data_IF_251131762156
#
_entry.id   IF_251131762156
#
_cell.length_a   1.000
_cell.length_b   1.000
_cell.length_c   1.000
_cell.angle_alpha   90.00
_cell.angle_beta   90.00
_cell.angle_gamma   90.00
#
_symmetry.space_group_name_H-M   'P 1'
#
loop_
_entity.id
_entity.type
_entity.pdbx_description
1 polymer ?
#
# COMPACT_ATOMS: atom_id res chain seq x y z
N UNK A 1 -3.79 -51.03 -30.13
CA UNK A 1 -3.42 -50.17 -28.67
C UNK A 1 -2.72 -48.71 -28.59
N UNK A 2 -3.59 -47.96 -27.99
CA UNK A 2 -3.37 -46.47 -27.38
C UNK A 2 -1.80 -46.83 -26.10
N UNK A 3 -1.13 -46.50 -26.17
CA UNK A 3 -0.21 -46.11 -25.10
C UNK A 3 -0.99 -45.22 -23.85
N UNK A 4 -0.65 -45.82 -22.43
CA UNK A 4 -0.63 -44.72 -21.37
C UNK A 4 -0.04 -44.05 -20.98
N UNK A 5 -0.27 -42.35 -21.19
CA UNK A 5 0.35 -41.81 -21.21
C UNK A 5 1.36 -41.74 -19.72
N UNK A 6 2.36 -42.11 -19.16
CA UNK A 6 2.84 -41.88 -18.02
C UNK A 6 2.14 -40.10 -17.11
N UNK A 7 1.58 -40.46 -16.08
CA UNK A 7 1.64 -39.27 -15.39
C UNK A 7 2.14 -39.08 -14.39
N UNK A 8 3.14 -37.74 -14.57
CA UNK A 8 4.08 -37.02 -13.92
C UNK A 8 4.07 -36.58 -12.51
N UNK A 9 4.22 -37.30 -11.40
CA UNK A 9 3.76 -36.46 -10.60
C UNK A 9 4.71 -35.15 -10.09
N UNK A 10 3.49 -34.24 -9.79
CA UNK A 10 4.34 -32.85 -9.67
C UNK A 10 4.80 -32.74 -8.42
N UNK A 11 6.20 -33.34 -8.05
CA UNK A 11 6.35 -32.76 -6.63
C UNK A 11 6.48 -31.52 -6.08
N UNK A 12 5.47 -31.87 -4.73
CA UNK A 12 5.23 -30.50 -3.78
C UNK A 12 6.26 -29.90 -3.77
N UNK A 13 6.72 -28.42 -3.87
CA UNK A 13 7.51 -27.71 -3.31
C UNK A 13 7.28 -27.63 -2.05
N UNK A 14 8.21 -27.63 -0.86
CA UNK A 14 8.10 -27.78 0.72
C UNK A 14 8.95 -26.31 0.88
N UNK A 15 7.80 -25.31 1.31
CA UNK A 15 8.11 -24.45 1.99
C UNK A 15 8.46 -24.16 3.43
N UNK A 16 9.69 -23.30 4.12
CA UNK A 16 10.02 -23.19 5.47
C UNK A 16 9.86 -21.67 5.47
N UNK A 17 8.46 -21.21 6.77
CA UNK A 17 9.06 -19.89 6.73
C UNK A 17 9.78 -19.91 8.55
N UNK A 18 10.41 -18.73 8.23
CA UNK A 18 11.20 -18.30 9.90
C UNK A 18 11.18 -17.04 9.59
N UNK A 19 11.58 -16.34 11.43
CA UNK A 19 11.82 -15.29 11.37
C UNK A 19 13.39 -14.74 10.54
N UNK A 20 14.05 -13.75 10.52
CA UNK A 20 15.15 -13.24 10.46
C UNK A 20 15.38 -11.86 10.60
N UNK A 21 17.10 -11.79 10.16
CA UNK A 21 17.63 -10.12 9.89
C UNK A 21 18.17 -10.44 8.53
N UNK A 22 18.48 -9.40 7.48
CA UNK A 22 19.08 -9.25 7.07
C UNK A 22 19.90 -8.12 7.12
N UNK A 23 21.09 -7.79 6.65
CA UNK A 23 21.68 -6.32 6.80
C UNK A 23 23.17 -6.12 5.75
N UNK A 24 22.70 -5.27 4.75
CA UNK A 24 23.91 -4.96 3.63
C UNK A 24 24.47 -3.45 3.59
N UNK A 25 25.60 -4.03 4.27
CA UNK A 25 26.38 -3.21 4.47
C UNK A 25 26.74 -2.01 3.65
N UNK A 26 27.29 -2.32 2.87
CA UNK A 26 27.71 -1.39 1.62
C UNK A 26 26.40 -0.57 1.30
N UNK A 27 25.20 -0.93 1.19
CA UNK A 27 23.87 0.22 1.05
C UNK A 27 23.30 0.50 2.56
N UNK A 28 23.95 0.14 3.30
CA UNK A 28 23.33 0.38 4.87
C UNK A 28 21.67 0.47 4.88
N UNK A 29 21.25 -0.64 4.22
CA UNK A 29 19.90 -1.46 4.09
C UNK A 29 20.09 -2.57 4.99
N UNK A 30 18.74 -2.58 5.77
CA UNK A 30 18.30 -3.41 6.65
C UNK A 30 17.07 -4.15 6.78
N UNK A 31 16.71 -5.30 7.09
CA UNK A 31 15.47 -5.80 7.07
C UNK A 31 15.28 -6.66 8.93
N UNK A 32 13.77 -6.67 8.76
CA UNK A 32 13.86 -7.51 10.04
C UNK A 32 12.19 -8.27 9.83
N UNK A 33 12.56 -9.45 9.96
CA UNK A 33 10.58 -10.18 9.62
C UNK A 33 10.59 -11.05 9.34
N UNK A 34 9.66 -11.76 8.13
CA UNK A 34 9.32 -12.96 7.85
C UNK A 34 9.83 -13.54 6.68
N UNK A 35 11.22 -14.57 6.61
CA UNK A 35 11.49 -15.08 5.56
C UNK A 35 10.79 -16.43 5.27
N UNK A 36 11.17 -16.55 3.52
CA UNK A 36 10.60 -17.70 3.43
C UNK A 36 11.78 -18.51 2.13
N UNK A 37 11.46 -19.58 2.60
CA UNK A 37 12.63 -20.34 1.86
C UNK A 37 12.07 -21.67 0.84
N UNK A 38 12.79 -22.64 0.06
CA UNK A 38 12.65 -23.86 -0.22
C UNK A 38 13.46 -24.62 0.89
N UNK A 39 12.60 -26.05 1.12
CA UNK A 39 13.75 -26.98 2.33
C UNK A 39 14.94 -27.16 1.62
N UNK A 40 15.11 -27.35 0.19
CA UNK A 40 16.41 -27.67 -0.48
C UNK A 40 17.04 -26.90 -1.02
N UNK A 41 16.49 -25.11 -0.55
CA UNK A 41 17.61 -24.21 -1.03
C UNK A 41 17.85 -23.40 0.16
N UNK A 42 18.92 -22.82 0.03
CA UNK A 42 19.68 -21.94 1.29
C UNK A 42 19.00 -20.77 1.01
N UNK A 43 18.38 -20.14 -0.56
CA UNK A 43 18.17 -18.44 -0.90
C UNK A 43 16.68 -18.72 -0.18
N UNK A 44 16.99 -17.23 0.59
CA UNK A 44 15.65 -16.66 1.21
C UNK A 44 15.20 -15.61 0.52
N UNK A 45 13.46 -15.26 0.21
CA UNK A 45 13.16 -14.06 0.33
C UNK A 45 12.37 -13.74 1.27
N UNK A 46 11.97 -12.36 1.72
CA UNK A 46 11.18 -11.80 2.27
C UNK A 46 9.49 -12.05 1.91
N UNK A 47 8.71 -13.05 3.32
CA UNK A 47 7.51 -13.09 2.83
C UNK A 47 6.77 -12.78 4.51
N UNK A 48 5.88 -12.57 4.45
CA UNK A 48 4.86 -12.55 5.92
C UNK A 48 4.96 -11.08 6.51
N UNK A 49 4.52 -10.89 7.50
CA UNK A 49 5.33 -9.02 8.16
C UNK A 49 6.78 -8.81 8.29
N UNK A 50 7.16 -7.71 7.81
CA UNK A 50 8.49 -7.43 8.05
C UNK A 50 8.83 -5.74 7.79
N UNK A 51 9.88 -5.27 8.52
CA UNK A 51 10.72 -4.31 8.61
C UNK A 51 11.45 -4.12 7.52
N UNK A 52 11.79 -3.32 6.74
CA UNK A 52 12.58 -2.14 5.53
C UNK A 52 13.39 -1.02 5.82
N UNK A 53 14.16 -0.92 6.39
CA UNK A 53 15.34 0.17 6.32
C UNK A 53 16.14 0.05 4.99
N UNK A 54 16.15 1.32 4.84
CA UNK A 54 17.28 1.55 3.86
C UNK A 54 17.69 3.39 4.36
N UNK A 55 18.75 3.94 3.71
CA UNK A 55 18.60 5.61 3.88
C UNK A 55 17.63 6.19 3.47
N UNK A 56 16.99 5.88 2.42
CA UNK A 56 16.02 6.29 1.98
C UNK A 56 14.58 6.51 1.93
N UNK A 57 14.63 4.74 2.23
CA UNK A 57 12.89 4.57 2.70
C UNK A 57 12.90 3.62 3.99
N UNK A 58 11.51 3.70 4.69
CA UNK A 58 11.47 2.69 5.60
C UNK A 58 10.16 2.08 5.52
N UNK A 59 9.93 0.93 5.02
CA UNK A 59 8.79 0.13 5.01
C UNK A 59 8.23 -0.89 6.10
N UNK A 60 7.08 -0.77 6.62
CA UNK A 60 6.78 -1.63 7.71
C UNK A 60 5.36 -2.45 7.20
N UNK A 61 5.47 -3.80 6.63
CA UNK A 61 4.28 -3.97 5.79
C UNK A 61 4.75 -5.58 5.53
N UNK A 62 3.66 -5.80 5.40
CA UNK A 62 3.20 -6.99 4.86
C UNK A 62 4.37 -7.51 3.10
N UNK A 63 4.90 -8.47 3.19
CA UNK A 63 6.06 -8.87 1.78
C UNK A 63 5.63 -10.47 1.56
N UNK A 64 5.31 -10.56 0.17
CA UNK A 64 5.66 -11.62 -0.75
C UNK A 64 6.86 -11.94 -1.41
N UNK A 65 7.32 -12.57 -1.37
CA UNK A 65 9.11 -13.36 -2.09
C UNK A 65 9.54 -11.70 -2.52
N UNK A 66 9.80 -11.08 -2.05
CA UNK A 66 10.72 -10.32 -1.72
C UNK A 66 10.47 -8.69 -2.30
N UNK A 67 8.99 -8.72 -2.56
CA UNK A 67 8.20 -7.74 -2.95
C UNK A 67 6.86 -7.06 -1.89
N UNK A 68 6.89 -5.72 -1.47
CA UNK A 68 5.99 -4.96 -1.09
C UNK A 68 4.80 -5.55 -0.76
N UNK A 69 4.20 -6.06 -0.34
CA UNK A 69 2.43 -6.79 -0.44
C UNK A 69 1.96 -6.21 0.52
N UNK A 70 0.21 -6.76 0.28
CA UNK A 70 -0.84 -6.46 1.59
C UNK A 70 -0.75 -5.17 2.38
N UNK A 71 -0.76 -5.04 3.13
CA UNK A 71 -1.01 -3.63 3.92
C UNK A 71 0.51 -3.29 4.32
N UNK A 72 0.43 -2.10 4.52
CA UNK A 72 1.69 -1.43 4.71
C UNK A 72 1.71 -0.42 5.10
N UNK A 73 3.49 0.71 5.42
CA UNK A 73 3.24 2.15 5.95
C UNK A 73 5.00 2.30 5.09
N UNK A 74 5.10 2.63 4.11
CA UNK A 74 5.86 3.22 3.40
C UNK A 74 6.54 4.70 3.86
N UNK A 75 7.66 5.01 4.35
CA UNK A 75 7.77 6.40 4.26
C UNK A 75 9.33 6.50 3.71
N UNK A 76 8.93 7.93 3.00
CA UNK A 76 9.98 8.14 2.14
C UNK A 76 11.17 9.02 3.00
N UNK A 77 12.51 8.48 3.48
CA UNK A 77 13.31 9.25 4.34
C UNK A 77 13.75 10.60 3.95
N UNK A 78 13.90 10.49 2.26
CA UNK A 78 15.06 11.83 1.47
C UNK A 78 13.44 12.94 1.71
N UNK A 79 12.50 12.86 1.04
CA UNK A 79 11.61 13.71 0.94
C UNK A 79 10.54 14.00 2.47
N UNK A 80 10.10 13.29 3.31
CA UNK A 80 9.47 13.12 3.93
C UNK A 80 7.69 12.69 4.11
N UNK A 81 7.79 12.03 2.88
CA UNK A 81 6.18 11.60 2.39
C UNK A 81 6.52 10.01 2.91
N UNK A 82 5.00 10.18 2.98
CA UNK A 82 4.38 8.50 3.99
C UNK A 82 2.99 7.96 2.88
N UNK A 83 3.26 7.14 2.49
CA UNK A 83 1.81 6.36 2.43
C UNK A 83 1.63 5.40 3.10
N UNK A 84 0.30 4.71 3.65
CA UNK A 84 0.08 4.01 4.39
C UNK A 84 -1.34 3.43 3.87
N UNK A 85 -1.59 2.06 3.33
CA UNK A 85 -2.54 0.98 2.47
C UNK A 85 -1.79 0.25 2.38
N UNK A 86 -2.47 -0.26 0.66
CA UNK A 86 -2.22 -1.42 -0.21
C UNK A 86 -1.42 -1.44 -0.89
N UNK A 87 -0.56 -2.69 -1.35
CA UNK A 87 0.55 -2.59 -1.88
C UNK A 87 0.07 -4.06 -2.44
N UNK A 88 0.78 -4.02 -3.85
CA UNK A 88 0.87 -5.20 -4.90
C UNK A 88 2.21 -4.88 -5.69
N UNK A 89 2.83 -6.37 -5.48
CA UNK A 89 3.86 -6.31 -6.47
C UNK A 89 4.64 -5.27 -6.47
N UNK A 90 5.38 -4.69 -4.90
CA UNK A 90 5.73 -3.54 -4.74
C UNK A 90 5.16 -2.07 -5.49
N UNK A 91 3.81 -1.79 -5.44
CA UNK A 91 3.45 -0.55 -5.65
C UNK A 91 1.92 -0.27 -5.28
N UNK A 92 1.91 0.80 -4.98
CA UNK A 92 0.32 0.98 -4.19
C UNK A 92 -0.64 0.34 -5.51
N UNK A 93 -1.62 -0.07 -4.68
CA UNK A 93 -2.85 -1.06 -5.27
C UNK A 93 -3.71 -0.65 -4.25
N UNK A 94 -5.09 -0.85 -4.74
CA UNK A 94 -6.03 -1.09 -3.66
C UNK A 94 -6.49 0.76 -3.05
N UNK A 95 -6.55 0.57 -1.82
CA UNK A 95 -7.26 1.71 -0.85
C UNK A 95 -5.88 1.95 -0.06
N UNK A 96 -6.06 3.24 0.09
CA UNK A 96 -4.26 3.87 0.67
C UNK A 96 -4.64 5.65 1.03
N UNK A 97 -3.85 5.92 2.18
CA UNK A 97 -3.16 7.11 2.26
C UNK A 97 -2.17 7.62 1.92
N UNK A 98 -1.67 8.93 0.91
CA UNK A 98 -0.96 9.79 0.66
C UNK A 98 -0.31 10.81 1.37
N UNK A 99 0.60 11.08 2.50
CA UNK A 99 0.93 12.50 3.00
C UNK A 99 1.95 12.75 2.12
N UNK A 100 1.82 13.97 1.28
CA UNK A 100 3.00 14.68 1.00
C UNK A 100 3.76 15.01 2.46
N UNK A 101 5.19 15.74 1.83
CA UNK A 101 5.99 16.22 3.21
C UNK A 101 5.46 17.48 3.40
N UNK A 102 4.73 18.51 1.79
CA UNK A 102 3.95 19.38 2.61
C UNK A 102 2.87 19.63 2.88
N UNK A 103 2.31 18.87 3.83
CA UNK A 103 1.25 18.42 4.31
C UNK A 103 -0.10 18.44 3.69
N UNK A 104 -0.08 18.50 2.17
CA UNK A 104 -1.49 17.96 1.64
C UNK A 104 -1.60 16.68 1.75
N UNK A 105 -2.44 15.94 1.36
CA UNK A 105 -2.84 14.39 1.86
C UNK A 105 -3.54 14.02 0.51
N UNK A 106 -3.56 12.45 0.03
CA UNK A 106 -4.96 12.08 -0.76
C UNK A 106 -5.24 10.74 0.16
N UNK A 107 -6.52 10.34 0.28
CA UNK A 107 -7.13 9.42 0.94
C UNK A 107 -7.91 8.95 -0.38
N UNK A 108 -7.60 7.46 -0.93
CA UNK A 108 -8.56 7.12 -1.26
C UNK A 108 -8.31 5.50 -2.03
N UNK A 109 -8.66 5.23 -3.47
CA UNK A 109 -8.25 4.21 -4.16
C UNK A 109 -7.25 4.45 -5.03
N UNK A 110 -5.84 3.46 -5.24
CA UNK A 110 -4.89 3.49 -5.91
C UNK A 110 -4.96 2.45 -7.19
N UNK A 111 -3.78 2.76 -8.16
CA UNK A 111 -3.86 1.68 -8.90
C UNK A 111 -2.19 2.05 -9.65
N UNK A 112 -1.37 0.96 -9.60
CA UNK A 112 0.30 1.49 -10.36
C UNK A 112 0.82 2.52 -9.11
N UNK A 113 0.78 2.57 -8.48
CA UNK A 113 1.54 3.84 -7.79
C UNK A 113 0.49 5.42 -7.93
N UNK A 114 -0.22 5.20 -8.88
CA UNK A 114 -1.33 6.62 -8.95
C UNK A 114 -2.72 6.55 -8.63
N UNK A 115 -2.81 7.93 -8.35
CA UNK A 115 -4.24 8.10 -7.48
C UNK A 115 -5.16 7.92 -8.45
N UNK A 116 -6.69 7.04 -8.44
CA UNK A 116 -6.89 6.16 -9.34
C UNK A 116 -8.65 5.56 -8.23
N UNK A 117 -9.87 5.54 -8.94
CA UNK A 117 -11.57 5.84 -8.43
C UNK A 117 -11.74 6.97 -7.65
N UNK A 118 -12.74 6.51 -6.87
CA UNK A 118 -12.86 7.63 -5.57
C UNK A 118 -12.21 7.59 -4.74
N UNK A 119 -11.81 9.47 -4.06
CA UNK A 119 -10.56 9.78 -3.21
C UNK A 119 -11.11 11.22 -2.92
N UNK A 120 -10.38 11.75 -1.66
CA UNK A 120 -9.52 12.98 -1.04
C UNK A 120 -9.36 13.30 -1.24
N UNK A 121 -8.69 14.45 -1.72
CA UNK A 121 -7.77 14.87 -1.70
C UNK A 121 -7.60 16.32 -0.87
N UNK A 122 -6.82 16.75 0.56
CA UNK A 122 -6.96 17.62 0.73
C UNK A 122 -4.86 18.50 0.91
N UNK A 123 -5.41 19.72 0.28
CA UNK A 123 -4.05 20.52 0.18
C UNK A 123 -3.77 21.23 1.41
N UNK A 124 -2.40 21.83 0.97
CA UNK A 124 -1.42 22.43 2.34
C UNK A 124 -2.58 23.33 3.06
N UNK A 125 -3.30 23.60 3.40
CA UNK A 125 -4.16 24.97 3.73
C UNK A 125 -5.68 24.24 4.16
N UNK A 126 -5.62 23.06 3.77
CA UNK A 126 -7.04 22.06 4.24
C UNK A 126 -7.96 22.28 3.44
N UNK A 127 -8.34 22.81 2.62
CA UNK A 127 -9.19 22.48 1.65
C UNK A 127 -9.40 21.14 0.78
N UNK A 128 -10.42 20.58 1.28
CA UNK A 128 -10.92 19.40 0.75
C UNK A 128 -11.73 19.42 -0.60
N UNK A 129 -11.23 18.24 -1.57
CA UNK A 129 -12.09 17.89 -3.04
C UNK A 129 -11.84 16.57 -2.73
N UNK A 130 -13.30 16.20 -2.96
CA UNK A 130 -14.23 14.87 -3.24
C UNK A 130 -14.60 14.10 -4.97
N UNK A 131 -13.82 13.47 -5.32
CA UNK A 131 -14.48 12.75 -6.50
C UNK A 131 -13.43 11.31 -7.09
N UNK A 132 -13.78 11.41 -8.73
CA UNK A 132 -12.93 10.39 -9.37
C UNK A 132 -11.66 10.61 -9.76
N UNK A 133 -10.93 10.01 -9.60
CA UNK A 133 -9.26 10.41 -9.79
C UNK A 133 -8.83 9.65 -11.07
N UNK A 134 -8.32 9.66 -11.73
CA UNK A 134 -7.92 8.82 -13.35
C UNK A 134 -6.46 8.88 -13.30
N UNK A 135 -5.75 7.82 -12.51
CA UNK A 135 -4.19 8.19 -13.17
C UNK A 135 -3.44 9.48 -12.42
N UNK A 136 -3.62 9.98 -11.47
CA UNK A 136 -3.17 11.04 -10.41
C UNK A 136 -4.14 12.19 -10.96
N UNK A 137 -4.89 12.59 -11.78
CA UNK A 137 -5.70 13.79 -12.47
C UNK A 137 -6.87 13.36 -11.80
N UNK A 138 -7.39 14.24 -11.66
CA UNK A 138 -9.09 14.54 -11.04
C UNK A 138 -9.33 15.78 -10.21
N UNK A 139 -10.52 15.91 -9.95
CA UNK A 139 -11.90 17.00 -10.10
C UNK A 139 -10.56 18.32 -8.52
N UNK A 140 -10.56 19.83 -9.42
CA UNK A 140 -9.49 20.12 -8.87
C UNK A 140 -8.21 20.26 -8.59
N UNK A 141 -7.57 19.80 -9.48
CA UNK A 141 -6.33 19.00 -9.97
C UNK A 141 -5.93 19.61 -11.44
N UNK A 142 -7.19 19.58 -12.21
CA UNK A 142 -7.04 20.43 -13.63
C UNK A 142 -7.54 21.86 -13.48
N UNK A 143 -7.37 22.68 -14.68
CA UNK A 143 -7.99 24.18 -14.43
C UNK A 143 -9.56 24.02 -15.03
N UNK A 144 -10.11 22.97 -15.72
CA UNK A 144 -11.72 22.78 -15.79
C UNK A 144 -12.40 21.85 -15.69
N UNK A 145 -12.81 22.14 -14.42
CA UNK A 145 -14.30 22.18 -13.87
C UNK A 145 -14.41 20.65 -13.24
N UNK A 146 -15.18 20.52 -12.14
CA UNK A 146 -16.13 19.18 -11.64
C UNK A 146 -15.56 19.07 -10.02
N UNK A 147 -15.02 19.22 -9.44
CA UNK A 147 -14.64 19.16 -8.03
C UNK A 147 -15.60 19.77 -7.06
N UNK A 148 -16.22 19.22 -6.49
CA UNK A 148 -16.99 19.71 -5.24
C UNK A 148 -15.82 19.91 -3.79
N UNK A 149 -15.41 21.33 -4.33
CA UNK A 149 -14.61 21.74 -3.35
C UNK A 149 -15.43 22.20 -1.40
N UNK A 150 -14.92 21.34 -0.89
CA UNK A 150 -15.76 21.32 0.79
C UNK A 150 -14.36 22.01 1.53
N UNK A 151 -14.68 22.85 2.57
CA UNK A 151 -13.71 23.23 3.73
C UNK A 151 -13.64 21.84 4.79
N UNK A 152 -12.38 21.58 5.07
CA UNK A 152 -12.45 20.45 6.45
C UNK A 152 -13.03 20.39 7.18
N UNK A 153 -13.74 21.49 7.81
CA UNK A 153 -14.85 21.22 8.85
C UNK A 153 -15.77 20.63 8.29
N UNK A 154 -16.99 21.47 7.52
CA UNK A 154 -17.72 20.69 7.13
C UNK A 154 -17.52 19.20 6.29
N UNK A 155 -16.65 18.81 5.78
CA UNK A 155 -16.25 17.18 5.67
C UNK A 155 -16.59 16.61 7.43
N UNK A 156 -15.90 16.95 8.34
CA UNK A 156 -16.25 16.26 9.27
C UNK A 156 -17.47 16.05 9.74
N UNK A 157 -17.87 17.25 9.85
CA UNK A 157 -19.33 16.99 10.25
C UNK A 157 -20.27 16.18 9.71
N UNK A 158 -20.31 16.26 8.02
CA UNK A 158 -20.50 14.99 7.40
C UNK A 158 -20.47 13.52 7.86
N UNK A 159 -19.46 13.62 7.81
CA UNK A 159 -18.77 12.20 8.19
C UNK A 159 -19.25 11.71 9.71
N UNK A 160 -19.08 12.45 10.55
CA UNK A 160 -20.00 12.39 12.25
C UNK A 160 -21.43 12.05 11.96
N UNK A 161 -21.81 13.45 11.26
CA UNK A 161 -23.72 12.28 11.05
C UNK A 161 -23.84 11.15 10.42
N UNK A 162 -23.27 10.85 9.35
CA UNK A 162 -23.15 9.61 8.56
C UNK A 162 -22.73 8.39 9.80
N UNK A 163 -21.66 8.70 10.31
CA UNK A 163 -21.27 7.62 11.36
C UNK A 163 -22.76 7.49 12.34
N UNK A 164 -23.21 8.85 13.00
CA UNK A 164 -24.11 8.35 13.93
C UNK A 164 -25.66 7.72 13.25
N UNK A 165 -25.71 8.21 11.70
CA UNK A 165 -27.12 7.75 11.13
C UNK A 165 -27.09 5.97 11.21
N UNK A 166 -25.33 5.40 10.65
CA UNK A 166 -25.37 4.02 10.71
C UNK A 166 -25.54 3.22 11.94
N UNK A 167 -25.00 3.92 13.33
CA UNK A 167 -25.11 3.43 14.81
C UNK A 167 -26.85 3.14 14.98
N UNK A 168 -27.44 4.44 14.71
CA UNK A 168 -28.90 4.35 15.10
C UNK A 168 -30.13 3.29 14.49
N UNK A 169 -29.75 2.22 13.55
CA UNK A 169 -30.43 1.30 13.29
C UNK A 169 -29.64 0.19 13.51
N UNK A 170 -29.31 -0.20 14.64
CA UNK A 170 -29.32 -1.08 15.80
C UNK A 170 -29.90 -1.06 16.48
N UNK A 171 -31.15 -1.16 16.75
CA UNK A 171 -31.81 -1.03 18.35
C UNK A 171 -33.10 -1.90 17.79
#
# INVERSE_FOLDING_TARGET
MPAKRKSEKKEEQVFVEEEGRYVHEEQSARYVGGLRRLTESTFRCRHGRGVFMSPTIRYDGDWHEDEMHGNGELRFLTTGDLYRGQFSHGVFEGTGTYTWASGASYEGAWRANRMHGLGTYTDVNGKVWNGKFYNGTGPGLTPFAGGICKEKAAVKRELEEAVASKNAGVL
#
